data_IF_839349370125
#
_entry.id   IF_839349370125
#
_cell.length_a   1.000
_cell.length_b   1.000
_cell.length_c   1.000
_cell.angle_alpha   90.00
_cell.angle_beta   90.00
_cell.angle_gamma   90.00
#
_symmetry.space_group_name_H-M   'P 1'
#
loop_
_entity.id
_entity.type
_entity.pdbx_description
1 polymer ?
#
# COMPACT_ATOMS: atom_id res chain seq x y z
N UNK A 1 2.64 22.59 3.62
CA UNK A 1 2.88 21.31 4.38
C UNK A 1 4.28 21.01 4.34
N UNK A 2 4.49 20.83 5.49
CA UNK A 2 5.96 20.31 5.74
C UNK A 2 6.16 18.57 4.86
N UNK A 3 7.20 18.23 4.59
CA UNK A 3 7.20 16.50 4.12
C UNK A 3 6.58 15.21 5.50
N UNK A 4 7.35 16.15 6.24
CA UNK A 4 7.05 14.95 7.13
C UNK A 4 5.50 14.87 7.94
N UNK A 5 4.96 16.06 7.98
CA UNK A 5 3.45 15.97 7.98
C UNK A 5 2.88 15.66 6.99
N UNK A 6 2.93 15.38 5.61
CA UNK A 6 2.76 15.08 4.59
C UNK A 6 2.69 13.32 4.87
N UNK A 7 4.25 12.93 4.87
CA UNK A 7 4.00 11.24 5.48
C UNK A 7 3.18 10.55 6.71
N UNK A 8 3.39 12.12 7.44
CA UNK A 8 2.30 11.09 8.53
C UNK A 8 0.67 10.99 8.11
N UNK A 9 0.49 11.93 7.37
CA UNK A 9 -1.24 12.14 7.15
C UNK A 9 -1.36 10.64 6.13
N UNK A 10 -0.20 10.44 5.24
CA UNK A 10 -0.16 9.53 4.64
C UNK A 10 -0.55 8.26 4.83
N UNK A 11 0.03 7.81 6.10
CA UNK A 11 0.30 6.62 6.76
C UNK A 11 -1.18 6.30 7.71
N UNK A 12 -1.36 7.78 8.33
CA UNK A 12 -3.03 7.88 9.07
C UNK A 12 -4.19 7.12 7.91
N UNK A 13 -3.86 7.72 7.08
CA UNK A 13 -5.14 7.48 5.41
C UNK A 13 -5.12 6.05 5.42
N UNK A 14 -3.64 5.44 5.35
CA UNK A 14 -3.91 4.25 5.67
C UNK A 14 -4.71 3.62 6.30
N UNK A 15 -4.57 3.54 7.51
CA UNK A 15 -4.90 3.29 8.80
C UNK A 15 -6.40 3.44 8.70
N UNK A 16 -6.95 4.17 8.43
CA UNK A 16 -7.99 5.66 8.26
C UNK A 16 -9.02 3.64 7.30
N UNK A 17 -8.51 3.23 6.05
CA UNK A 17 -9.04 2.35 5.31
C UNK A 17 -9.73 1.55 5.98
N UNK A 18 -8.85 1.34 6.82
CA UNK A 18 -9.84 -0.57 7.73
C UNK A 18 -10.62 -0.37 8.01
N UNK A 19 -10.78 1.18 8.91
CA UNK A 19 -11.93 1.12 9.61
C UNK A 19 -13.00 1.50 8.49
N UNK A 20 -12.87 2.30 7.74
CA UNK A 20 -14.01 2.31 6.57
C UNK A 20 -14.42 1.15 5.76
N UNK A 21 -13.76 0.73 5.76
CA UNK A 21 -13.94 -0.59 4.77
C UNK A 21 -14.32 -1.82 6.02
N UNK A 22 -14.55 -1.22 7.51
CA UNK A 22 -14.82 -2.27 8.86
C UNK A 22 -14.10 -3.78 8.83
N UNK A 23 -12.88 -3.61 8.82
CA UNK A 23 -12.11 -4.53 8.76
C UNK A 23 -11.24 -4.96 9.86
N UNK A 24 -11.55 -5.94 10.58
CA UNK A 24 -10.98 -5.89 11.80
C UNK A 24 -9.64 -6.84 11.51
N UNK A 25 -9.20 -7.13 11.15
CA UNK A 25 -8.03 -8.13 10.85
C UNK A 25 -6.39 -7.22 10.80
N UNK A 26 -5.44 -7.89 11.47
CA UNK A 26 -4.00 -7.74 11.72
C UNK A 26 -3.61 -7.65 9.95
N UNK A 27 -3.54 -8.90 9.81
CA UNK A 27 -3.19 -9.51 8.24
C UNK A 27 -4.42 -8.76 7.10
N UNK A 28 -3.55 -7.42 6.69
CA UNK A 28 -4.20 -6.89 5.42
C UNK A 28 -4.53 -7.40 4.12
N UNK A 29 -5.12 -7.37 3.56
CA UNK A 29 -5.22 -8.10 2.40
C UNK A 29 -5.32 -6.95 1.32
N UNK A 30 -4.40 -6.19 1.09
CA UNK A 30 -4.95 -5.19 -0.40
C UNK A 30 -5.38 -5.75 -1.75
N UNK A 31 -5.48 -6.75 -1.87
CA UNK A 31 -5.79 -7.58 -2.77
C UNK A 31 -7.59 -7.22 -2.62
N UNK A 32 -8.00 -7.33 -1.73
CA UNK A 32 -9.71 -7.45 -0.91
C UNK A 32 -9.78 -6.13 -1.25
N UNK A 33 -9.16 -5.23 -0.96
CA UNK A 33 -9.22 -3.52 -1.12
C UNK A 33 -9.59 -2.99 -2.18
N UNK A 34 -8.75 -3.37 -3.19
CA UNK A 34 -8.48 -3.50 -4.56
C UNK A 34 -9.79 -3.83 -5.12
N UNK A 35 -10.39 -4.84 -5.12
CA UNK A 35 -11.52 -5.73 -5.51
C UNK A 35 -12.82 -4.57 -5.36
N UNK A 36 -12.45 -4.52 -3.67
CA UNK A 36 -14.10 -3.86 -3.45
C UNK A 36 -14.44 -2.33 -4.37
N UNK A 37 -13.15 -1.66 -4.73
CA UNK A 37 -12.93 -0.49 -5.46
C UNK A 37 -13.15 -0.62 -6.99
N UNK A 38 -13.35 -2.17 -7.15
CA UNK A 38 -13.63 -2.47 -8.40
C UNK A 38 -12.03 -1.93 -9.43
N UNK A 39 -11.23 -2.49 -8.64
CA UNK A 39 -9.43 -2.25 -9.58
C UNK A 39 -9.33 -3.66 -9.61
N UNK A 40 -8.93 -3.62 -10.88
CA UNK A 40 -8.44 -5.34 -11.11
C UNK A 40 -6.88 -5.28 -10.66
N UNK A 41 -6.54 -6.55 -10.51
CA UNK A 41 -5.01 -6.66 -9.95
C UNK A 41 -4.53 -8.13 -10.28
N UNK A 42 -3.49 -7.68 -11.07
CA UNK A 42 -3.05 -9.01 -12.15
C UNK A 42 -1.11 -8.86 -11.93
N UNK A 43 -0.64 -10.17 -11.55
CA UNK A 43 0.25 -10.48 -11.18
C UNK A 43 1.35 -9.94 -13.25
N UNK A 44 2.70 -9.22 -13.09
CA UNK A 44 3.17 -9.53 -14.40
C UNK A 44 4.62 -9.78 -14.22
N UNK A 45 5.10 -11.30 -14.53
CA UNK A 45 6.58 -11.58 -14.26
C UNK A 45 7.29 -10.78 -14.81
N UNK A 46 7.20 -10.54 -16.03
CA UNK A 46 8.47 -9.60 -16.52
C UNK A 46 8.22 -8.18 -16.63
N UNK A 47 8.36 -7.85 -15.55
CA UNK A 47 8.45 -6.37 -15.13
C UNK A 47 9.84 -5.83 -15.05
N UNK A 48 10.35 -4.38 -15.98
CA UNK A 48 11.31 -4.07 -16.32
C UNK A 48 12.34 -3.64 -14.78
N UNK A 49 13.47 -3.84 -14.86
CA UNK A 49 14.44 -3.85 -13.32
C UNK A 49 14.28 -3.17 -12.57
N UNK A 50 13.65 -3.09 -10.93
CA UNK A 50 13.44 -2.07 -10.15
C UNK A 50 12.00 -1.81 -10.42
N UNK A 51 11.33 -1.95 -11.00
CA UNK A 51 10.00 -1.93 -11.09
C UNK A 51 9.19 -2.78 -10.01
N UNK A 52 8.69 -2.66 -8.89
CA UNK A 52 7.47 -3.32 -8.07
C UNK A 52 6.03 -3.27 -8.40
N UNK A 53 5.70 -2.06 -8.73
CA UNK A 53 4.41 -1.87 -9.47
C UNK A 53 3.54 -1.15 -10.29
N UNK A 54 2.79 -0.90 -10.65
CA UNK A 54 2.32 0.06 -12.06
C UNK A 54 1.04 -0.22 -11.54
N UNK A 55 0.40 1.52 -11.67
CA UNK A 55 -1.06 1.63 -11.52
C UNK A 55 -1.65 2.18 -12.87
N UNK A 56 -2.26 1.96 -13.64
CA UNK A 56 -2.97 1.96 -14.84
C UNK A 56 -4.42 2.69 -14.81
N UNK A 57 -4.46 3.65 -16.00
CA UNK A 57 -5.85 4.04 -15.56
C UNK A 57 -6.73 4.42 -16.89
N UNK A 58 -7.48 4.07 -17.21
CA UNK A 58 -8.34 4.31 -18.58
C UNK A 58 -9.75 4.79 -18.34
N UNK A 59 -10.13 6.37 -18.47
CA UNK A 59 -10.85 6.89 -17.98
C UNK A 59 -11.29 7.11 -16.36
N UNK A 60 -12.45 6.42 -15.84
CA UNK A 60 -12.67 6.27 -14.22
C UNK A 60 -12.16 5.00 -14.13
N UNK A 61 -11.88 4.01 -14.95
CA UNK A 61 -11.39 2.69 -14.43
C UNK A 61 -10.03 2.45 -14.15
N UNK A 62 -9.41 1.57 -13.08
CA UNK A 62 -8.36 1.82 -12.89
C UNK A 62 -7.77 -0.12 -12.47
N UNK A 63 -6.53 -0.14 -12.72
CA UNK A 63 -5.63 -1.09 -12.42
C UNK A 63 -4.40 -1.22 -11.85
N UNK A 64 -3.82 -2.38 -11.38
CA UNK A 64 -2.41 -2.59 -10.36
C UNK A 64 -2.06 -3.68 -10.80
N UNK A 65 -0.65 -3.70 -11.76
CA UNK A 65 0.10 -4.87 -11.45
C UNK A 65 1.20 -5.06 -10.48
N UNK A 66 1.72 -5.86 -10.13
CA UNK A 66 2.47 -5.71 -9.49
C UNK A 66 3.70 -7.17 -9.95
N UNK A 67 4.94 -6.78 -10.11
CA UNK A 67 5.64 -7.93 -10.43
C UNK A 67 6.00 -8.93 -9.16
N UNK A 68 5.32 -10.13 -10.49
CA UNK A 68 5.50 -11.46 -9.73
C UNK A 68 6.99 -12.37 -10.40
N UNK A 69 7.93 -11.91 -10.45
CA UNK A 69 8.87 -12.32 -10.81
C UNK A 69 9.82 -12.41 -9.26
N UNK A 70 9.49 -11.19 -8.70
CA UNK A 70 10.34 -11.22 -7.50
C UNK A 70 9.28 -11.94 -6.19
N UNK A 71 9.89 -13.27 -6.48
CA UNK A 71 9.29 -14.34 -4.84
C UNK A 71 9.11 -14.45 -3.89
N UNK A 72 8.86 -12.69 -3.45
CA UNK A 72 8.56 -12.50 -1.95
C UNK A 72 6.74 -11.79 -1.96
N UNK A 73 6.23 -12.61 -0.99
CA UNK A 73 4.58 -12.40 -0.73
C UNK A 73 4.27 -10.81 -0.10
N UNK A 74 5.25 -10.49 0.61
CA UNK A 74 4.97 -9.45 1.35
C UNK A 74 5.59 -8.10 0.68
N UNK A 75 6.69 -8.15 -0.31
CA UNK A 75 6.97 -7.14 -1.29
C UNK A 75 5.74 -6.96 -2.08
N UNK A 76 5.35 -8.06 -2.66
CA UNK A 76 3.96 -8.22 -3.46
C UNK A 76 3.13 -7.68 -2.77
N UNK A 77 2.54 -7.76 -1.53
CA UNK A 77 1.65 -7.07 -1.09
C UNK A 77 1.78 -5.74 -1.05
N UNK A 78 3.27 -5.40 -0.15
CA UNK A 78 3.23 -3.83 -0.23
C UNK A 78 3.24 -3.19 -1.37
N UNK A 79 3.83 -3.97 -2.29
CA UNK A 79 3.51 -3.08 -3.95
C UNK A 79 2.33 -3.00 -4.28
N UNK A 80 1.74 -3.88 -4.25
CA UNK A 80 0.31 -3.52 -4.61
C UNK A 80 -0.44 -2.57 -3.66
N UNK A 81 0.01 -2.54 -1.82
CA UNK A 81 -0.73 -1.27 -1.26
C UNK A 81 -0.04 0.04 -1.39
N UNK A 82 1.09 -0.30 -1.84
CA UNK A 82 1.51 1.34 -2.41
C UNK A 82 0.93 1.74 -3.64
N UNK A 83 0.28 1.17 -5.07
CA UNK A 83 -0.42 1.88 -5.69
C UNK A 83 -1.73 2.10 -5.25
N UNK A 84 -2.46 1.12 -4.13
CA UNK A 84 -3.94 1.62 -3.60
C UNK A 84 -3.20 3.19 -3.06
N UNK A 85 -1.72 3.18 -2.24
CA UNK A 85 -1.58 4.80 -1.87
C UNK A 85 -1.65 5.91 -2.49
N UNK A 86 -1.33 5.94 -3.85
CA UNK A 86 -1.42 6.74 -5.23
C UNK A 86 -3.34 6.72 -5.68
N UNK A 87 -4.25 5.65 -5.33
CA UNK A 87 -5.05 5.87 -5.78
C UNK A 87 -5.94 6.68 -4.55
N UNK A 88 -5.77 6.56 -3.78
CA UNK A 88 -6.72 6.80 -2.46
C UNK A 88 -5.95 8.50 -2.01
N UNK A 89 -5.11 8.71 -1.99
CA UNK A 89 -4.46 10.05 -1.41
C UNK A 89 -4.72 10.82 -2.31
N UNK A 90 -5.05 12.17 -1.87
CA UNK A 90 -5.45 12.97 -2.74
C UNK A 90 -4.75 13.86 -3.36
N UNK A 91 -4.84 14.09 -4.48
CA UNK A 91 -4.48 14.54 -5.43
C UNK A 91 -3.02 13.74 -6.06
N UNK A 92 -3.01 12.61 -5.71
CA UNK A 92 -1.90 11.44 -6.45
C UNK A 92 -2.38 10.96 -7.43
N UNK A 93 -3.98 10.89 -7.76
CA UNK A 93 -3.81 10.37 -9.64
C UNK A 93 -3.78 11.53 -10.23
N UNK A 94 -4.04 13.15 -10.07
CA UNK A 94 -3.54 14.22 -11.19
C UNK A 94 -2.34 14.08 -11.59
N UNK A 95 -1.10 13.33 -9.97
CA UNK A 95 -0.23 14.22 -10.02
C UNK A 95 0.86 12.86 -11.17
N UNK A 96 0.40 11.68 -11.13
CA UNK A 96 0.83 10.16 -11.47
C UNK A 96 0.46 9.63 -12.74
N UNK A 97 -1.13 9.79 -12.80
CA UNK A 97 -1.71 9.89 -13.95
C UNK A 97 -2.78 10.95 -14.50
N UNK A 98 -1.96 11.95 -14.92
CA UNK A 98 -3.00 12.87 -15.09
C UNK A 98 -3.83 12.66 -16.45
N UNK A 99 -3.42 11.72 -17.16
CA UNK A 99 -4.26 11.70 -18.26
C UNK A 99 -4.06 9.61 -18.58
N UNK A 100 -4.87 9.05 -19.16
CA UNK A 100 -4.91 7.51 -19.12
C UNK A 100 -3.43 7.33 -19.53
N UNK A 101 -3.32 6.00 -19.22
CA UNK A 101 -1.62 5.07 -19.17
C UNK A 101 -1.63 5.05 -17.61
N UNK A 102 -0.07 4.45 -17.66
CA UNK A 102 0.61 3.80 -16.97
C UNK A 102 1.52 4.37 -15.82
N UNK A 103 1.40 3.61 -14.63
CA UNK A 103 2.51 5.23 -13.77
C UNK A 103 3.22 3.90 -13.24
N UNK A 104 4.66 3.90 -13.29
CA UNK A 104 5.80 2.97 -12.84
C UNK A 104 5.71 2.75 -11.11
N UNK A 105 6.14 2.08 -10.81
CA UNK A 105 6.65 2.42 -9.42
C UNK A 105 7.64 1.30 -8.83
N UNK A 106 8.79 2.07 -7.72
CA UNK A 106 9.65 1.48 -7.39
C UNK A 106 9.66 1.39 -6.21
N UNK A 107 7.98 0.27 -5.14
CA UNK A 107 7.93 0.51 -3.87
C UNK A 107 9.34 0.05 -2.90
N UNK A 108 9.56 0.46 -1.75
CA UNK A 108 10.02 -0.01 -1.07
C UNK A 108 11.72 0.41 -1.48
N UNK A 109 11.95 1.42 -1.83
CA UNK A 109 13.56 2.07 -2.80
C UNK A 109 13.17 3.37 -2.06
N UNK A 110 14.08 3.74 -2.09
CA UNK A 110 14.42 5.54 -1.51
C UNK A 110 14.62 6.37 -3.09
N UNK A 111 13.39 7.39 -2.17
CA UNK A 111 13.18 8.23 -3.50
C UNK A 111 12.95 9.70 -3.07
N UNK A 112 13.76 10.39 -3.87
CA UNK A 112 13.26 12.01 -3.65
C UNK A 112 12.21 12.56 -3.91
N UNK A 113 11.12 11.85 -4.52
CA UNK A 113 9.80 12.43 -4.96
C UNK A 113 8.43 12.23 -3.68
N UNK A 114 8.10 13.24 -2.94
CA UNK A 114 7.30 12.97 -2.17
C UNK A 114 6.10 12.45 -2.20
N UNK A 115 5.52 12.39 -3.16
CA UNK A 115 4.41 11.30 -4.02
C UNK A 115 4.36 9.76 -3.71
N UNK A 116 5.89 9.59 -4.36
CA UNK A 116 6.52 7.83 -3.83
C UNK A 116 6.74 7.86 -2.22
N UNK A 117 7.30 9.14 -1.49
CA UNK A 117 6.99 8.76 -0.39
C UNK A 117 5.79 8.36 0.59
N UNK A 118 5.05 9.16 0.08
CA UNK A 118 3.91 8.83 0.75
C UNK A 118 3.03 7.87 0.62
N UNK A 119 2.91 7.10 -0.56
CA UNK A 119 2.65 6.10 -1.27
C UNK A 119 2.80 4.88 -0.13
N UNK A 120 4.37 4.75 -0.01
CA UNK A 120 4.94 4.08 0.69
C UNK A 120 4.31 4.27 2.29
N UNK A 121 4.20 5.00 2.88
CA UNK A 121 3.76 5.52 4.20
C UNK A 121 2.21 5.10 4.17
N UNK A 122 1.67 5.34 3.19
CA UNK A 122 -0.07 4.42 3.24
C UNK A 122 0.47 3.21 3.07
N UNK A 123 1.03 2.41 2.44
CA UNK A 123 1.75 1.29 2.32
C UNK A 123 1.94 0.30 3.98
N UNK A 124 2.55 1.32 4.63
CA UNK A 124 2.88 0.88 5.87
C UNK A 124 1.64 1.27 6.73
N UNK A 125 0.94 2.12 6.84
CA UNK A 125 -0.09 1.98 7.38
C UNK A 125 -1.37 1.29 7.44
N UNK A 126 -1.80 0.87 6.08
CA UNK A 126 -2.61 0.05 5.70
C UNK A 126 -2.25 -1.30 6.42
N UNK A 127 -0.62 -2.10 6.31
CA UNK A 127 -0.49 -3.32 6.25
C UNK A 127 0.13 -3.86 7.50
N UNK A 128 0.26 -2.68 8.12
CA UNK A 128 0.75 -2.37 9.60
C UNK A 128 0.17 -1.22 10.66
N UNK A 129 -1.38 -1.63 10.98
CA UNK A 129 -1.90 -0.62 11.55
C UNK A 129 -1.40 -0.77 13.14
N UNK A 130 -1.31 0.49 13.61
CA UNK A 130 -0.68 0.85 15.00
C UNK A 130 -2.24 0.68 15.73
N UNK A 131 -3.11 1.04 15.81
CA UNK A 131 -3.78 0.68 16.18
C UNK A 131 -4.09 -0.84 16.81
N UNK A 132 -4.15 -1.70 15.73
CA UNK A 132 -4.48 -3.29 15.75
C UNK A 132 -3.08 -3.78 16.37
N UNK A 133 -1.92 -2.93 16.22
CA UNK A 133 -0.86 -3.94 16.73
C UNK A 133 -0.73 -3.42 18.26
N UNK A 134 -0.98 -2.00 18.56
CA UNK A 134 -0.57 -1.94 19.89
C UNK A 134 -1.47 -2.35 20.81
N UNK A 135 -2.93 -2.64 20.38
CA UNK A 135 -3.75 -3.92 20.98
C UNK A 135 -3.69 -5.15 21.47
N UNK A 136 -2.33 -6.10 20.57
CA UNK A 136 -1.98 -7.27 20.47
C UNK A 136 -0.68 -6.65 21.22
N UNK A 137 0.46 -5.64 21.69
CA UNK A 137 1.26 -5.89 22.11
C UNK A 137 0.75 -5.48 23.61
N UNK A 138 -0.07 -4.55 23.91
CA UNK A 138 -0.31 -3.99 25.32
C UNK A 138 -1.02 -5.13 26.15
N UNK A 139 -0.91 -6.58 25.29
CA UNK A 139 -1.65 -7.52 26.05
C UNK A 139 -0.59 -8.29 27.23
N UNK A 140 0.49 -8.59 26.98
CA UNK A 140 1.13 -8.95 27.66
C UNK A 140 2.32 -8.33 27.06
N UNK A 141 3.49 -9.39 27.70
CA UNK A 141 4.98 -8.59 27.80
C UNK A 141 5.42 -9.28 26.26
N UNK A 142 6.04 -8.54 25.32
CA UNK A 142 5.85 -8.46 24.13
C UNK A 142 7.25 -9.85 24.06
N UNK A 143 6.65 -10.85 23.38
CA UNK A 143 7.79 -12.13 22.56
C UNK A 143 8.10 -11.71 21.24
N UNK A 144 9.09 -12.48 20.86
CA UNK A 144 9.33 -12.78 19.11
C UNK A 144 7.88 -13.37 18.67
N UNK A 145 7.54 -14.43 19.10
CA UNK A 145 6.34 -14.69 19.00
C UNK A 145 4.97 -13.92 18.75
N UNK A 146 4.56 -13.18 19.80
CA UNK A 146 4.21 -12.04 18.91
C UNK A 146 4.12 -10.94 18.07
N UNK A 147 5.32 -11.13 17.75
CA UNK A 147 5.59 -10.02 16.91
C UNK A 147 5.49 -11.30 15.30
N UNK A 148 5.49 -12.37 15.75
CA UNK A 148 5.20 -13.34 14.53
C UNK A 148 3.65 -13.40 13.93
N UNK A 149 2.91 -13.38 15.03
CA UNK A 149 1.87 -13.46 15.57
C UNK A 149 1.00 -12.05 14.65
N UNK A 150 1.53 -11.15 14.73
CA UNK A 150 0.96 -9.82 14.33
C UNK A 150 1.48 -9.45 12.87
N UNK A 151 2.56 -9.81 12.80
CA UNK A 151 3.33 -9.83 10.80
C UNK A 151 2.23 -11.30 10.48
N UNK A 152 2.10 -12.49 11.12
CA UNK A 152 0.85 -13.31 10.08
C UNK A 152 -0.47 -13.82 10.12
N UNK A 153 -1.32 -12.48 11.07
CA UNK A 153 -2.49 -12.63 11.61
C UNK A 153 -3.47 -12.15 10.21
#
# INVERSE_FOLDING_TARGET
MSLLLRLRLAKQRGEAILSEEKLTKLAVDPFEIAARHDIIVQAKPDTASGVSGMLLRHGNSFGILYASDIPNEGFQRFSVAHELGHYFLDGHIDHVLPNDGVHASHAGFSSGDPYEQEADNFAVGLLMPAKPFRKLMGRSRLGLEDIEAARDA
#
